data_IF_521787000703
#
_entry.id   IF_521787000703
#
_cell.length_a   1.000
_cell.length_b   1.000
_cell.length_c   1.000
_cell.angle_alpha   90.00
_cell.angle_beta   90.00
_cell.angle_gamma   90.00
#
_symmetry.space_group_name_H-M   'P 1'
#
loop_
_entity.id
_entity.type
_entity.pdbx_description
1 polymer ?
#
# COMPACT_ATOMS: atom_id res chain seq x y z
N UNK A 1 10.06 -7.08 2.92
CA UNK A 1 8.89 -6.89 2.85
C UNK A 1 8.12 -6.51 4.21
N UNK A 2 7.31 -5.43 4.33
CA UNK A 2 6.89 -5.30 6.00
C UNK A 2 5.68 -4.33 6.02
N UNK A 3 4.57 -4.87 7.28
CA UNK A 3 3.23 -4.53 7.49
C UNK A 3 3.76 -3.16 8.69
N UNK A 4 2.74 -2.39 8.24
CA UNK A 4 3.00 -1.04 9.39
C UNK A 4 1.69 -0.64 9.28
N UNK A 5 1.28 -0.18 10.69
CA UNK A 5 -0.52 -0.03 10.91
C UNK A 5 -0.42 1.59 10.90
N UNK A 6 -1.10 2.09 9.77
CA UNK A 6 -1.30 3.60 9.74
C UNK A 6 -2.49 4.07 9.80
N UNK A 7 -2.43 5.59 10.13
CA UNK A 7 -3.87 5.91 10.40
C UNK A 7 -4.39 6.85 8.91
N UNK A 8 -5.56 7.18 8.70
CA UNK A 8 -6.17 7.68 7.79
C UNK A 8 -5.21 8.52 6.82
N UNK A 9 -5.00 9.89 7.69
CA UNK A 9 -4.18 10.63 7.26
C UNK A 9 -2.61 10.42 5.88
N UNK A 10 -1.86 9.61 6.90
CA UNK A 10 -0.63 9.26 6.76
C UNK A 10 -0.85 8.19 5.18
N UNK A 11 -2.07 7.35 5.40
CA UNK A 11 -2.19 6.50 3.73
C UNK A 11 -3.08 7.35 2.77
N UNK A 12 -3.60 8.55 3.07
CA UNK A 12 -3.79 9.45 2.23
C UNK A 12 -2.90 10.30 1.28
N UNK A 13 -2.02 10.64 2.38
CA UNK A 13 -0.51 12.02 1.98
C UNK A 13 0.01 10.48 1.25
N UNK A 14 0.05 9.27 1.60
CA UNK A 14 1.02 8.17 0.70
C UNK A 14 0.15 7.93 -0.86
N UNK A 15 -0.84 7.38 -0.63
CA UNK A 15 -1.51 7.05 -2.00
C UNK A 15 -1.28 8.78 -3.16
N UNK A 16 -1.22 10.10 -2.26
CA UNK A 16 -1.69 10.87 -3.04
C UNK A 16 -0.19 11.32 -4.01
N UNK A 17 0.95 11.09 -2.92
CA UNK A 17 2.69 11.00 -3.24
C UNK A 17 2.88 9.97 -4.25
N UNK A 18 2.15 8.71 -4.64
CA UNK A 18 2.26 7.87 -5.01
C UNK A 18 1.74 8.16 -6.96
N UNK A 19 2.24 6.71 -7.90
CA UNK A 19 1.70 6.56 -8.57
C UNK A 19 0.87 5.22 -9.06
N UNK A 20 -0.75 5.47 -8.60
CA UNK A 20 -1.80 4.53 -8.35
C UNK A 20 -1.96 3.52 -9.46
N UNK A 21 -1.62 2.13 -9.32
CA UNK A 21 -1.40 1.17 -10.44
C UNK A 21 -2.28 0.39 -10.31
N UNK A 22 -3.01 0.43 -9.69
CA UNK A 22 -4.63 -0.43 -9.41
C UNK A 22 -5.22 -0.09 -7.93
N UNK A 23 -6.52 -0.15 -7.79
CA UNK A 23 -7.35 0.34 -6.92
C UNK A 23 -8.78 -0.95 -6.83
N UNK A 24 -8.75 -1.49 -5.46
CA UNK A 24 -10.10 -2.47 -5.47
C UNK A 24 -10.64 -1.99 -4.10
N UNK A 25 -12.03 -2.14 -4.76
CA UNK A 25 -12.85 -1.48 -3.05
C UNK A 25 -13.51 -3.46 -3.49
N UNK A 26 -13.89 -3.59 -1.80
CA UNK A 26 -14.44 -4.71 -1.36
C UNK A 26 -15.53 -4.69 -0.81
N UNK A 27 -16.90 -4.72 -1.91
CA UNK A 27 -18.52 -4.69 -1.77
C UNK A 27 -18.50 -5.40 -0.56
N UNK A 28 -19.55 -5.20 0.49
CA UNK A 28 -19.49 -5.41 1.82
C UNK A 28 -18.91 -5.12 3.19
N UNK A 29 -18.06 -5.02 2.95
CA UNK A 29 -16.65 -4.74 4.08
C UNK A 29 -16.31 -3.43 4.26
N UNK A 30 -16.22 -2.73 2.86
CA UNK A 30 -15.74 -1.11 2.83
C UNK A 30 -14.57 -1.26 2.67
N UNK A 31 -13.55 -2.34 2.22
CA UNK A 31 -12.00 -2.18 2.69
C UNK A 31 -11.44 -1.73 1.13
N UNK A 32 -10.37 -1.33 0.81
CA UNK A 32 -10.23 -0.57 -0.19
C UNK A 32 -8.64 -0.93 0.07
N UNK A 33 -8.24 -1.67 -1.71
CA UNK A 33 -6.76 -2.03 -1.51
C UNK A 33 -6.20 -1.18 -2.56
N UNK A 34 -5.53 0.14 -1.97
CA UNK A 34 -4.19 0.27 -3.52
C UNK A 34 -3.43 0.03 -3.39
N UNK A 35 -3.09 -0.77 -5.11
CA UNK A 35 -1.31 -1.01 -5.26
C UNK A 35 -0.85 0.36 -5.83
N UNK A 36 0.63 0.81 -5.33
CA UNK A 36 1.24 1.97 -5.74
C UNK A 36 2.32 2.16 -6.14
N UNK A 37 2.76 2.99 -6.89
CA UNK A 37 4.60 3.18 -7.01
C UNK A 37 4.66 4.32 -6.13
N UNK A 38 5.70 4.74 -5.07
CA UNK A 38 5.90 5.84 -3.82
C UNK A 38 7.42 5.98 -4.76
N UNK A 39 7.73 7.22 -5.29
CA UNK A 39 8.94 7.61 -5.80
C UNK A 39 10.11 7.11 -4.66
N UNK A 40 10.01 7.44 -3.53
CA UNK A 40 11.17 6.89 -2.35
C UNK A 40 10.99 5.57 -1.42
N UNK A 41 9.91 4.76 -1.40
CA UNK A 41 9.28 4.03 -1.27
C UNK A 41 9.08 2.45 -1.99
N UNK A 42 9.24 2.84 -3.14
CA UNK A 42 9.10 1.70 -4.22
C UNK A 42 7.46 1.20 -4.12
N UNK A 43 7.49 0.00 -3.71
CA UNK A 43 6.34 -0.95 -4.05
C UNK A 43 5.23 -0.57 -2.89
N UNK A 44 3.94 -0.51 -3.15
CA UNK A 44 2.76 0.27 -1.93
C UNK A 44 1.87 -0.82 -2.61
N UNK A 45 1.09 -1.48 -1.18
CA UNK A 45 0.29 -1.69 -1.18
C UNK A 45 -0.69 -1.05 0.36
N UNK A 46 -1.41 -0.24 0.04
CA UNK A 46 -2.50 0.37 0.85
C UNK A 46 -3.54 -0.15 1.34
N UNK A 47 -3.94 -0.49 2.66
CA UNK A 47 -5.35 -1.29 2.49
C UNK A 47 -5.92 -0.27 4.05
N UNK A 48 -7.01 0.53 2.82
CA UNK A 48 -8.00 1.59 4.25
C UNK A 48 -9.49 0.62 4.41
N UNK A 49 -9.61 0.84 5.49
CA UNK A 49 -10.53 0.11 6.44
C UNK A 49 -12.13 1.42 6.36
N UNK A 50 -13.12 0.95 6.75
CA UNK A 50 -13.61 2.10 6.51
C UNK A 50 -14.28 2.97 7.71
N UNK A 51 -13.25 2.67 8.74
CA UNK A 51 -13.12 3.32 9.91
C UNK A 51 -11.88 4.50 9.48
N UNK A 52 -11.04 4.86 8.87
CA UNK A 52 -10.00 5.28 7.97
C UNK A 52 -8.96 4.57 9.14
N UNK A 53 -8.71 3.49 9.19
CA UNK A 53 -7.41 3.48 9.76
C UNK A 53 -6.84 2.25 8.89
N UNK A 54 -5.82 1.52 8.89
CA UNK A 54 -5.66 0.59 7.70
C UNK A 54 -3.95 -0.18 7.67
N UNK A 55 -3.37 -0.67 6.87
CA UNK A 55 -2.17 -0.93 6.94
C UNK A 55 -1.63 -0.45 5.71
N UNK A 56 -0.22 -0.12 5.88
CA UNK A 56 0.33 0.14 4.87
C UNK A 56 1.43 -1.55 4.36
N UNK A 57 1.53 -2.21 3.84
CA UNK A 57 2.45 -2.88 2.85
C UNK A 57 3.61 -2.60 2.23
N UNK A 58 4.70 -2.39 2.71
CA UNK A 58 6.09 -2.36 1.74
C UNK A 58 6.67 -3.29 0.90
N UNK A 59 6.23 -3.88 -0.14
CA UNK A 59 7.20 -4.61 -0.68
C UNK A 59 8.89 -4.11 -1.54
N UNK A 60 9.79 -4.94 -0.56
CA UNK A 60 10.85 -4.71 -0.50
C UNK A 60 11.38 -5.38 -2.31
N UNK A 61 11.72 -4.82 -3.10
CA UNK A 61 12.45 -4.80 -4.88
C UNK A 61 13.24 -5.61 -4.58
N UNK A 62 14.19 -6.41 -3.38
CA UNK A 62 15.32 -6.68 -3.30
C UNK A 62 15.27 -8.20 -3.97
N UNK A 63 14.38 -8.32 -5.45
CA UNK A 63 14.93 -9.55 -5.89
C UNK A 63 16.54 -10.29 -6.65
N UNK A 64 17.55 -10.46 -5.40
CA UNK A 64 18.50 -10.87 -5.68
C UNK A 64 18.24 -12.51 -5.61
N UNK A 65 17.62 -12.94 -6.41
CA UNK A 65 18.12 -14.45 -6.80
C UNK A 65 19.86 -14.47 -7.17
N UNK A 66 19.96 -14.95 -6.01
CA UNK A 66 21.34 -15.17 -6.02
C UNK A 66 21.69 -16.50 -7.09
N UNK A 67 22.18 -16.59 -8.42
CA UNK A 67 22.32 -17.80 -9.48
C UNK A 67 23.43 -18.58 -8.19
N UNK A 68 22.62 -19.47 -7.64
CA UNK A 68 23.50 -20.62 -7.43
C UNK A 68 23.32 -22.13 -7.73
#
# INVERSE_FOLDING_TARGET
MRLIDAEAAILADLADESDVVGEKGLSGSGVTVVAARHPTLGRLVIVRLPNGSGVLVEIDESGNIAQS
#
